data_IF_487443022769
#
_entry.id   IF_487443022769
#
_cell.length_a   1.000
_cell.length_b   1.000
_cell.length_c   1.000
_cell.angle_alpha   90.00
_cell.angle_beta   90.00
_cell.angle_gamma   90.00
#
_symmetry.space_group_name_H-M   'P 1'
#
loop_
_entity.id
_entity.type
_entity.pdbx_description
1 polymer ?
#
# COMPACT_ATOMS: atom_id res chain seq x y z
N UNK A 1 59.14 -34.17 35.56
CA UNK A 1 58.62 -35.38 35.12
C UNK A 1 57.62 -35.18 34.35
N UNK A 2 58.33 -35.36 32.70
CA UNK A 2 57.66 -35.00 31.62
C UNK A 2 56.82 -36.48 31.39
N UNK A 3 55.28 -36.48 31.07
CA UNK A 3 55.08 -37.41 29.61
C UNK A 3 54.30 -36.51 28.93
N UNK A 4 54.77 -36.69 27.61
CA UNK A 4 54.27 -36.18 26.48
C UNK A 4 52.84 -37.62 25.90
N UNK A 5 51.63 -36.48 25.41
CA UNK A 5 51.00 -37.85 24.28
C UNK A 5 50.62 -36.94 23.24
N UNK A 6 51.33 -37.38 21.86
CA UNK A 6 50.87 -37.07 20.37
C UNK A 6 49.42 -37.16 20.39
N UNK A 7 48.45 -36.77 19.56
CA UNK A 7 47.80 -37.10 18.66
C UNK A 7 47.69 -38.27 17.76
N UNK A 8 47.08 -38.85 17.84
CA UNK A 8 46.61 -39.38 16.48
C UNK A 8 45.42 -38.73 15.44
N UNK A 9 46.33 -39.00 13.84
CA UNK A 9 45.50 -38.49 12.21
C UNK A 9 44.31 -39.11 12.88
N UNK A 10 43.07 -39.12 12.42
CA UNK A 10 41.99 -39.32 11.62
C UNK A 10 41.44 -38.14 10.54
N UNK A 11 42.00 -38.89 9.47
CA UNK A 11 41.24 -38.34 8.62
C UNK A 11 40.03 -38.39 8.17
N UNK A 12 38.66 -37.50 8.50
CA UNK A 12 37.30 -37.22 8.12
C UNK A 12 37.58 -36.30 6.86
N UNK A 13 36.89 -36.41 5.92
CA UNK A 13 36.41 -36.35 4.45
C UNK A 13 35.65 -34.94 4.80
N UNK A 14 36.32 -34.29 3.78
CA UNK A 14 35.16 -33.10 3.78
C UNK A 14 34.33 -33.47 2.56
N UNK A 15 33.07 -33.98 2.97
CA UNK A 15 31.84 -33.88 2.17
C UNK A 15 30.78 -33.82 3.43
N UNK A 16 29.85 -32.77 3.19
CA UNK A 16 28.57 -32.16 3.76
C UNK A 16 29.10 -30.75 4.77
N UNK A 17 28.03 -30.29 4.00
CA UNK A 17 26.42 -30.12 4.01
C UNK A 17 26.77 -28.10 4.31
N UNK A 18 26.58 -27.90 2.58
CA UNK A 18 25.50 -26.63 1.73
C UNK A 18 24.28 -27.32 2.25
N UNK A 19 23.37 -27.39 2.60
CA UNK A 19 22.67 -27.69 3.17
C UNK A 19 21.50 -26.63 4.00
N UNK A 20 21.57 -25.15 3.01
CA UNK A 20 20.61 -24.10 3.10
C UNK A 20 20.34 -23.26 2.32
N UNK A 21 18.54 -23.67 2.12
CA UNK A 21 17.40 -23.03 1.65
C UNK A 21 17.34 -23.31 0.38
N UNK A 22 16.93 -24.60 -0.03
CA UNK A 22 16.03 -24.90 -1.40
C UNK A 22 15.09 -25.42 -0.81
N UNK A 23 13.23 -25.03 -0.68
CA UNK A 23 12.72 -25.32 -0.26
C UNK A 23 12.08 -26.70 -1.41
N UNK A 24 11.08 -27.23 -1.04
CA UNK A 24 10.90 -28.49 -1.77
C UNK A 24 10.32 -27.70 -3.33
N UNK A 25 10.99 -28.91 -4.35
CA UNK A 25 11.28 -29.14 -5.20
C UNK A 25 9.50 -29.98 -5.58
N UNK A 26 8.99 -28.32 -6.40
CA UNK A 26 7.27 -28.88 -6.34
C UNK A 26 7.68 -29.66 -7.40
N UNK A 27 6.70 -31.13 -7.09
CA UNK A 27 6.17 -32.06 -8.03
C UNK A 27 5.63 -31.81 -9.50
N UNK A 28 6.60 -32.25 -10.42
CA UNK A 28 6.11 -31.11 -11.96
C UNK A 28 4.97 -32.28 -12.47
N UNK A 29 3.69 -32.71 -11.81
CA UNK A 29 2.71 -32.99 -12.07
C UNK A 29 1.51 -32.03 -11.69
N UNK A 30 1.69 -31.32 -10.74
CA UNK A 30 0.90 -30.21 -9.85
C UNK A 30 0.43 -29.14 -10.70
N UNK A 31 -1.11 -28.76 -11.74
CA UNK A 31 -1.22 -27.76 -11.81
C UNK A 31 -1.56 -26.60 -10.49
N UNK A 32 -1.24 -25.07 -10.44
CA UNK A 32 -0.92 -24.51 -9.88
C UNK A 32 -1.42 -22.93 -10.41
N UNK A 33 -2.28 -22.23 -9.30
CA UNK A 33 -2.34 -20.63 -9.72
C UNK A 33 -1.21 -19.63 -9.49
N UNK A 34 -0.69 -18.95 -10.95
CA UNK A 34 0.27 -17.80 -11.01
C UNK A 34 -0.66 -16.54 -11.67
N UNK A 35 -0.70 -15.59 -10.81
CA UNK A 35 -0.82 -14.32 -11.16
C UNK A 35 -2.77 -14.57 -12.26
N UNK A 36 -3.46 -15.26 -11.35
CA UNK A 36 -4.81 -15.45 -11.59
C UNK A 36 -5.14 -16.75 -12.65
N UNK A 37 -3.63 -16.94 -13.58
CA UNK A 37 -3.81 -18.23 -14.52
C UNK A 37 -2.97 -19.75 -13.75
N UNK A 38 -3.87 -20.63 -14.64
CA UNK A 38 -3.54 -21.80 -14.02
C UNK A 38 -2.51 -22.15 -15.03
N UNK A 39 -1.80 -22.55 -14.19
CA UNK A 39 0.22 -23.07 -15.14
C UNK A 39 0.40 -24.96 -14.65
N UNK A 40 0.46 -25.83 -15.40
CA UNK A 40 0.20 -27.24 -15.84
C UNK A 40 1.67 -27.19 -16.32
N UNK A 41 2.35 -28.20 -16.47
CA UNK A 41 3.16 -29.30 -17.78
C UNK A 41 3.50 -28.42 -18.66
N UNK A 42 1.99 -28.66 -19.32
CA UNK A 42 2.03 -27.92 -21.12
C UNK A 42 2.47 -26.30 -20.81
N UNK A 43 2.19 -25.78 -19.90
CA UNK A 43 2.31 -23.95 -19.67
C UNK A 43 3.84 -23.68 -19.19
N UNK A 44 4.28 -24.71 -18.27
CA UNK A 44 5.66 -24.78 -18.36
C UNK A 44 6.80 -24.97 -19.34
N UNK A 45 6.45 -26.10 -20.02
CA UNK A 45 7.21 -26.37 -20.93
C UNK A 45 6.91 -25.55 -22.10
N UNK A 46 5.78 -24.83 -22.23
CA UNK A 46 5.86 -23.37 -23.52
C UNK A 46 7.10 -22.68 -22.94
N UNK A 47 7.10 -21.84 -21.27
CA UNK A 47 7.84 -21.01 -21.03
C UNK A 47 9.28 -21.46 -21.00
N UNK A 48 9.52 -23.02 -21.23
CA UNK A 48 10.73 -23.37 -21.14
C UNK A 48 11.37 -23.26 -22.35
N UNK A 49 10.58 -23.53 -23.40
CA UNK A 49 11.04 -23.81 -24.69
C UNK A 49 11.12 -22.42 -25.48
N UNK A 50 10.49 -21.56 -25.16
CA UNK A 50 10.87 -20.08 -25.45
C UNK A 50 11.70 -19.27 -25.22
N UNK A 51 12.05 -19.80 -23.44
CA UNK A 51 13.89 -19.47 -22.97
C UNK A 51 14.68 -19.51 -24.01
N UNK A 52 14.38 -21.16 -24.24
CA UNK A 52 15.69 -22.14 -24.84
C UNK A 52 15.51 -21.54 -26.12
N UNK A 53 14.63 -20.84 -27.20
CA UNK A 53 14.69 -20.64 -28.18
C UNK A 53 15.42 -19.37 -28.77
N UNK A 54 15.26 -18.52 -27.46
CA UNK A 54 15.09 -17.50 -27.43
C UNK A 54 16.21 -16.45 -26.34
N UNK A 55 18.23 -17.29 -26.53
CA UNK A 55 18.84 -16.61 -25.28
C UNK A 55 19.09 -15.14 -25.38
N UNK A 56 18.84 -14.35 -26.35
CA UNK A 56 19.40 -13.07 -26.45
C UNK A 56 18.31 -12.41 -25.74
N UNK A 57 17.28 -12.53 -25.57
CA UNK A 57 16.15 -11.89 -25.27
C UNK A 57 16.24 -11.55 -24.19
N UNK A 58 15.47 -9.95 -23.86
CA UNK A 58 15.13 -9.15 -22.26
C UNK A 58 14.27 -9.74 -21.52
N UNK A 59 14.05 -9.94 -20.28
CA UNK A 59 13.17 -10.50 -19.10
C UNK A 59 11.85 -9.28 -19.92
N UNK A 60 12.10 -8.27 -20.23
CA UNK A 60 10.85 -7.03 -20.92
C UNK A 60 10.18 -8.30 -22.27
N UNK A 61 10.88 -8.06 -23.16
CA UNK A 61 10.63 -9.02 -24.59
C UNK A 61 9.69 -10.18 -23.87
N UNK A 62 10.52 -11.48 -23.51
CA UNK A 62 10.01 -12.19 -22.70
C UNK A 62 8.60 -12.09 -22.68
N UNK A 63 8.46 -11.24 -21.17
CA UNK A 63 7.08 -11.23 -20.61
C UNK A 63 6.11 -10.97 -21.59
N UNK A 64 6.63 -9.57 -22.82
CA UNK A 64 5.62 -9.50 -24.03
C UNK A 64 4.71 -10.46 -25.17
N UNK A 65 5.95 -11.25 -25.78
CA UNK A 65 5.51 -12.41 -26.39
C UNK A 65 4.72 -12.96 -25.06
N UNK A 66 5.64 -13.63 -24.12
CA UNK A 66 4.32 -14.49 -23.70
C UNK A 66 2.90 -14.19 -23.43
N UNK A 67 2.62 -12.74 -22.88
CA UNK A 67 1.39 -12.25 -23.12
C UNK A 67 0.94 -12.79 -24.28
N UNK A 68 1.34 -12.15 -25.47
CA UNK A 68 0.99 -12.47 -26.63
C UNK A 68 0.60 -13.47 -27.13
N UNK A 69 1.28 -14.67 -26.95
CA UNK A 69 1.63 -15.95 -26.92
C UNK A 69 0.32 -16.81 -25.96
N UNK A 70 -0.10 -16.36 -25.26
CA UNK A 70 -0.86 -16.91 -24.70
C UNK A 70 -2.71 -15.85 -24.54
N UNK A 71 -2.23 -15.12 -25.55
CA UNK A 71 -3.46 -13.83 -25.42
C UNK A 71 -3.81 -13.36 -24.42
N UNK A 72 -3.11 -13.15 -23.46
CA UNK A 72 -3.57 -12.41 -22.43
C UNK A 72 -3.73 -10.89 -21.77
N UNK A 73 -5.12 -11.09 -22.19
CA UNK A 73 -5.38 -9.34 -22.15
C UNK A 73 -6.54 -8.66 -21.00
N UNK A 74 -6.65 -7.84 -20.55
CA UNK A 74 -7.19 -7.58 -19.47
C UNK A 74 -8.50 -6.88 -20.05
N UNK A 75 -9.70 -6.69 -19.38
CA UNK A 75 -10.97 -6.35 -20.19
C UNK A 75 -10.97 -5.18 -20.89
N UNK A 76 -9.84 -4.22 -21.36
CA UNK A 76 -9.55 -3.01 -22.30
C UNK A 76 -8.95 -3.71 -23.55
N UNK A 77 -8.99 -4.78 -23.57
CA UNK A 77 -7.83 -5.87 -24.89
C UNK A 77 -6.72 -5.24 -24.65
N UNK A 78 -6.00 -4.95 -23.77
CA UNK A 78 -4.67 -4.25 -23.80
C UNK A 78 -4.02 -5.54 -22.83
N UNK A 79 -2.70 -6.13 -23.43
CA UNK A 79 -1.99 -7.26 -23.25
C UNK A 79 -1.24 -6.89 -21.63
N UNK A 80 -1.53 -7.77 -21.24
CA UNK A 80 -1.14 -8.40 -19.62
C UNK A 80 0.48 -8.41 -19.54
N UNK A 81 1.06 -7.63 -20.33
CA UNK A 81 2.84 -7.90 -20.01
C UNK A 81 3.30 -7.77 -18.91
N UNK A 82 2.84 -7.06 -18.04
CA UNK A 82 3.25 -6.74 -16.64
C UNK A 82 3.11 -7.80 -15.69
N UNK A 83 1.57 -8.85 -16.14
CA UNK A 83 1.67 -9.70 -15.51
C UNK A 83 2.32 -10.99 -15.82
N UNK A 84 2.32 -11.13 -17.00
CA UNK A 84 3.36 -12.13 -17.79
C UNK A 84 5.04 -12.03 -16.90
N UNK A 85 5.21 -10.64 -16.76
CA UNK A 85 6.90 -10.39 -16.63
C UNK A 85 6.95 -11.47 -14.64
N UNK A 86 5.57 -10.76 -14.17
CA UNK A 86 5.85 -10.95 -12.79
C UNK A 86 5.53 -12.17 -12.33
N UNK A 87 4.61 -13.09 -13.32
CA UNK A 87 4.80 -15.05 -13.39
C UNK A 87 6.29 -15.48 -13.82
N UNK A 88 7.06 -14.67 -14.42
CA UNK A 88 7.95 -15.32 -15.21
C UNK A 88 9.07 -15.17 -13.90
N UNK A 89 9.10 -14.13 -13.40
CA UNK A 89 10.04 -13.99 -11.89
C UNK A 89 9.29 -14.84 -11.17
N UNK A 90 8.32 -15.47 -10.41
CA UNK A 90 7.55 -15.98 -9.84
C UNK A 90 8.07 -17.53 -10.16
N UNK A 91 8.16 -17.73 -11.20
CA UNK A 91 8.39 -19.69 -11.51
C UNK A 91 10.16 -19.60 -11.52
N UNK A 92 10.65 -18.28 -11.69
CA UNK A 92 12.61 -18.15 -11.51
C UNK A 92 12.50 -18.51 -10.11
N UNK A 93 11.64 -17.83 -9.03
CA UNK A 93 11.85 -17.98 -7.60
C UNK A 93 11.71 -18.88 -6.87
N UNK A 94 10.55 -19.45 -7.48
CA UNK A 94 10.00 -21.13 -7.45
C UNK A 94 10.93 -22.52 -8.01
N UNK A 95 12.21 -21.87 -8.99
CA UNK A 95 13.08 -22.78 -9.34
C UNK A 95 12.78 -23.28 -10.32
N UNK A 96 11.69 -23.17 -11.08
CA UNK A 96 10.77 -24.25 -12.84
C UNK A 96 11.26 -23.80 -13.58
N UNK A 97 12.18 -22.06 -13.57
CA UNK A 97 12.83 -21.50 -15.03
C UNK A 97 13.95 -21.07 -14.14
N UNK A 98 14.88 -20.62 -15.45
CA UNK A 98 16.00 -19.53 -14.92
C UNK A 98 16.48 -18.44 -16.49
N UNK A 99 15.64 -17.09 -15.25
CA UNK A 99 15.62 -15.95 -16.61
C UNK A 99 16.67 -15.84 -17.03
N UNK A 100 16.93 -15.18 -18.21
CA UNK A 100 18.57 -14.05 -18.34
C UNK A 100 18.84 -13.21 -17.74
N UNK A 101 19.74 -12.64 -17.15
CA UNK A 101 20.71 -11.81 -16.59
C UNK A 101 19.91 -10.55 -16.83
N UNK A 102 19.89 -9.71 -15.92
CA UNK A 102 19.16 -8.60 -15.66
C UNK A 102 20.03 -7.35 -16.49
N UNK A 103 19.62 -6.63 -17.74
CA UNK A 103 20.47 -5.94 -18.46
C UNK A 103 20.68 -4.55 -18.06
N UNK A 104 20.49 -4.44 -17.03
CA UNK A 104 20.13 -3.08 -15.61
C UNK A 104 19.32 -3.56 -15.26
N UNK A 105 20.31 -2.93 -13.04
CA UNK A 105 20.02 -2.85 -12.22
C UNK A 105 18.42 -1.93 -12.74
N UNK A 106 17.12 -2.13 -11.70
CA UNK A 106 16.16 -1.46 -11.60
C UNK A 106 16.25 -0.39 -11.18
N UNK A 107 16.49 1.12 -11.57
CA UNK A 107 16.73 2.18 -10.24
C UNK A 107 15.56 2.69 -9.38
N UNK A 108 14.56 1.64 -9.01
CA UNK A 108 13.60 1.74 -8.12
C UNK A 108 14.01 2.47 -6.88
N UNK A 109 14.24 3.75 -7.28
CA UNK A 109 14.43 4.75 -6.20
C UNK A 109 13.41 5.06 -4.72
N UNK A 110 12.18 4.38 -5.08
CA UNK A 110 11.01 3.78 -4.04
C UNK A 110 11.79 3.05 -3.21
N UNK A 111 12.23 2.36 -3.41
CA UNK A 111 13.06 0.71 -3.08
C UNK A 111 13.85 1.12 -2.02
N UNK A 112 14.92 2.25 -2.05
CA UNK A 112 16.03 2.45 -1.50
C UNK A 112 15.82 3.77 -0.94
N UNK A 113 14.38 4.26 -0.99
CA UNK A 113 14.19 5.84 -0.58
C UNK A 113 14.26 5.61 1.20
N UNK A 114 15.54 6.37 1.74
CA UNK A 114 15.26 6.57 3.22
C UNK A 114 14.62 7.57 3.61
N UNK A 115 13.71 6.95 4.96
CA UNK A 115 12.95 7.94 5.76
C UNK A 115 13.87 8.99 5.94
N UNK A 116 13.55 10.24 6.15
CA UNK A 116 14.47 10.81 7.04
C UNK A 116 14.11 10.97 8.61
N UNK A 117 15.11 11.05 8.92
CA UNK A 117 14.77 10.98 10.61
C UNK A 117 14.43 11.91 11.31
N UNK A 118 14.02 11.75 12.37
CA UNK A 118 12.95 13.16 13.26
C UNK A 118 14.33 13.81 13.99
N UNK A 119 14.41 15.18 13.41
CA UNK A 119 15.06 16.14 14.03
C UNK A 119 14.85 16.39 15.34
N UNK A 120 15.94 16.33 16.57
CA UNK A 120 16.42 16.44 18.06
C UNK A 120 15.88 18.02 18.30
N UNK A 121 15.71 18.33 17.55
CA UNK A 121 15.12 20.12 17.56
C UNK A 121 13.55 20.23 17.45
N UNK A 122 12.66 18.59 17.36
CA UNK A 122 11.21 18.88 17.55
C UNK A 122 10.67 18.27 19.09
N UNK A 123 10.75 19.44 20.08
CA UNK A 123 9.95 19.30 20.69
C UNK A 123 9.11 18.50 21.10
N UNK A 124 9.21 17.41 22.08
CA UNK A 124 8.07 16.24 22.22
C UNK A 124 7.39 16.21 23.73
N UNK A 125 8.09 17.78 24.49
CA UNK A 125 7.60 18.04 25.43
C UNK A 125 6.04 17.60 25.95
N UNK A 126 5.49 17.52 26.88
CA UNK A 126 3.51 17.18 26.75
C UNK A 126 2.82 18.65 26.85
N UNK A 127 1.75 18.48 25.58
CA UNK A 127 0.94 19.27 25.72
C UNK A 127 -0.53 19.04 26.15
N UNK A 128 -0.56 19.17 27.07
CA UNK A 128 -1.92 18.88 28.48
C UNK A 128 -2.54 19.98 28.43
N UNK A 129 -3.35 20.70 27.09
CA UNK A 129 -4.11 21.71 27.24
C UNK A 129 -5.18 21.41 26.34
N UNK A 130 -6.38 22.25 27.33
CA UNK A 130 -7.84 22.49 26.16
C UNK A 130 -7.15 22.64 24.74
N UNK A 131 -8.79 21.89 24.06
CA UNK A 131 -9.00 22.56 22.39
C UNK A 131 -8.55 24.04 22.06
N UNK A 132 -8.93 25.20 23.20
CA UNK A 132 -9.18 26.41 23.06
C UNK A 132 -7.82 27.01 22.94
N UNK A 133 -6.64 26.44 23.72
CA UNK A 133 -5.69 26.73 23.86
C UNK A 133 -4.18 26.68 23.17
N UNK A 134 -4.67 25.21 21.72
CA UNK A 134 -4.30 24.82 20.87
C UNK A 134 -4.01 25.78 19.62
N UNK A 135 -5.61 26.30 19.55
CA UNK A 135 -5.95 27.62 18.49
C UNK A 135 -5.29 28.71 18.18
N UNK A 136 -5.19 28.93 17.26
CA UNK A 136 -5.53 28.52 15.62
C UNK A 136 -4.67 27.14 15.50
N UNK A 137 -5.37 26.06 14.85
CA UNK A 137 -4.44 25.08 14.20
C UNK A 137 -4.34 25.70 12.64
N UNK A 138 -2.87 25.22 12.52
CA UNK A 138 -2.60 25.49 10.96
C UNK A 138 -2.24 24.30 10.48
N UNK A 139 -2.49 24.22 9.71
CA UNK A 139 -2.58 23.30 7.99
C UNK A 139 -2.10 23.75 7.25
N UNK A 140 -0.80 23.02 6.97
CA UNK A 140 0.38 23.06 6.19
C UNK A 140 0.37 22.12 5.39
N UNK A 141 0.04 21.70 4.02
CA UNK A 141 -0.16 21.05 2.74
C UNK A 141 1.18 20.79 2.64
N UNK A 142 1.85 19.32 2.43
CA UNK A 142 3.50 19.32 2.75
C UNK A 142 3.53 18.59 1.32
N UNK A 143 3.17 18.38 0.35
CA UNK A 143 3.42 17.74 -0.58
C UNK A 143 2.73 18.61 -1.68
N UNK A 144 2.88 19.81 -1.75
CA UNK A 144 3.18 20.95 -3.12
C UNK A 144 3.91 22.24 -1.92
N UNK A 145 2.76 22.80 -1.18
CA UNK A 145 2.79 24.22 -0.47
C UNK A 145 3.72 24.35 0.48
N UNK A 146 3.88 23.32 1.28
CA UNK A 146 5.15 23.74 2.74
C UNK A 146 5.92 22.35 2.39
N UNK A 147 7.02 22.30 1.19
CA UNK A 147 7.60 21.25 1.00
C UNK A 147 8.92 21.33 1.97
N UNK A 148 9.50 22.04 2.61
CA UNK A 148 10.39 22.06 3.45
C UNK A 148 9.39 21.32 4.72
N UNK A 149 8.25 21.19 5.11
CA UNK A 149 7.93 20.60 6.24
C UNK A 149 7.63 19.09 6.21
N UNK A 150 7.64 18.67 4.37
CA UNK A 150 7.58 17.19 4.29
C UNK A 150 8.79 16.31 4.71
N UNK A 151 9.90 16.72 4.85
CA UNK A 151 10.55 15.61 6.09
C UNK A 151 10.06 15.07 7.04
N UNK A 152 9.83 16.55 8.12
CA UNK A 152 9.46 16.23 8.96
C UNK A 152 8.33 15.46 9.48
N UNK A 153 7.02 15.47 8.20
CA UNK A 153 5.61 15.02 7.93
C UNK A 153 6.25 13.10 7.68
N UNK A 154 7.10 12.95 7.34
CA UNK A 154 7.65 11.55 6.89
C UNK A 154 7.91 10.84 8.02
N UNK A 155 8.92 11.64 8.63
CA UNK A 155 9.83 11.20 9.87
C UNK A 155 8.76 11.01 11.19
N UNK A 156 7.94 12.01 11.34
CA UNK A 156 6.52 11.92 12.51
C UNK A 156 5.50 10.65 12.00
N UNK A 157 5.51 10.44 11.08
CA UNK A 157 4.41 9.18 10.90
C UNK A 157 5.44 7.60 10.41
N UNK A 158 6.71 7.88 10.26
CA UNK A 158 7.60 6.91 10.16
C UNK A 158 7.55 6.36 11.62
N UNK A 159 7.93 7.12 12.44
CA UNK A 159 8.32 7.02 13.91
C UNK A 159 6.90 6.65 14.84
N UNK A 160 5.98 7.76 14.46
CA UNK A 160 4.92 7.42 15.67
C UNK A 160 3.70 6.78 14.85
N UNK A 161 3.49 6.30 13.62
CA UNK A 161 2.35 5.71 13.48
C UNK A 161 2.47 4.38 13.03
N UNK A 162 1.64 3.82 13.54
CA UNK A 162 1.74 2.08 13.90
C UNK A 162 1.84 1.30 12.31
N UNK A 163 1.46 1.73 11.45
CA UNK A 163 1.49 1.41 9.74
C UNK A 163 2.76 1.92 9.16
N UNK A 164 3.79 2.94 9.95
CA UNK A 164 4.72 4.08 9.60
C UNK A 164 4.47 4.89 8.18
N UNK A 165 5.27 5.31 7.69
CA UNK A 165 5.43 6.24 6.48
C UNK A 165 5.69 5.01 4.94
N UNK A 166 4.50 5.24 4.21
CA UNK A 166 4.85 4.60 2.88
C UNK A 166 4.82 5.88 1.89
N UNK A 167 5.58 6.15 0.76
CA UNK A 167 5.29 7.29 0.13
C UNK A 167 3.96 6.77 -0.67
N UNK A 168 2.98 7.43 -0.96
CA UNK A 168 1.63 6.83 -1.70
C UNK A 168 1.73 7.27 -2.96
N UNK A 169 1.41 6.36 -3.82
CA UNK A 169 0.83 5.91 -5.03
C UNK A 169 -0.14 7.05 -6.04
N UNK A 170 -0.31 7.59 -6.84
CA UNK A 170 -1.28 8.39 -7.15
C UNK A 170 -1.26 9.51 -6.71
N UNK A 171 -2.96 9.80 -7.23
CA UNK A 171 -3.25 11.24 -6.23
C UNK A 171 -3.46 11.40 -4.71
N UNK A 172 -2.58 12.38 -4.07
CA UNK A 172 -2.65 12.65 -2.44
C UNK A 172 -2.39 13.91 -2.58
N UNK A 173 -3.26 13.95 -0.67
CA UNK A 173 -2.78 15.30 -0.23
C UNK A 173 -2.24 14.84 1.61
N UNK A 174 -0.95 15.56 2.32
CA UNK A 174 -0.42 15.71 2.96
C UNK A 174 -0.86 16.42 3.73
N UNK A 175 -0.86 16.84 5.13
CA UNK A 175 -1.08 17.87 5.87
C UNK A 175 -0.48 17.50 6.99
N UNK A 176 0.91 18.57 7.39
CA UNK A 176 1.22 18.41 8.91
C UNK A 176 -0.22 19.61 9.35
N UNK A 177 -0.46 19.12 11.05
CA UNK A 177 -0.80 20.47 11.80
C UNK A 177 -0.26 20.95 12.61
N UNK A 178 0.09 21.97 12.70
CA UNK A 178 0.81 22.45 13.90
C UNK A 178 -0.44 23.42 14.90
N UNK A 179 0.10 23.10 16.03
CA UNK A 179 -0.71 24.54 16.99
C UNK A 179 0.03 25.60 16.91
N UNK A 180 -0.74 26.89 17.45
CA UNK A 180 -0.75 28.15 17.31
C UNK A 180 1.22 28.56 17.72
N UNK A 181 1.76 28.10 18.56
CA UNK A 181 2.86 27.83 18.84
C UNK A 181 4.09 27.24 17.84
N UNK A 182 3.77 26.71 16.65
CA UNK A 182 3.86 26.16 15.79
C UNK A 182 4.64 24.65 15.97
N UNK A 183 4.19 23.93 17.17
CA UNK A 183 4.64 22.54 17.79
C UNK A 183 3.27 21.90 16.86
N UNK A 184 4.30 20.67 16.18
CA UNK A 184 3.47 19.52 15.41
C UNK A 184 2.39 19.18 16.76
N UNK A 185 1.35 18.57 16.00
CA UNK A 185 0.01 18.02 17.10
C UNK A 185 -0.89 17.04 16.20
N UNK A 186 -0.88 17.11 14.50
CA UNK A 186 -1.51 16.04 13.77
C UNK A 186 -0.61 15.82 12.59
N UNK A 187 -0.65 14.30 12.17
CA UNK A 187 -0.35 14.17 10.51
C UNK A 187 -1.34 13.23 10.02
N UNK A 188 -1.53 13.94 8.55
CA UNK A 188 -3.02 13.24 7.74
C UNK A 188 -2.52 12.75 6.69
N UNK A 189 -2.85 11.56 5.93
CA UNK A 189 -2.37 11.41 4.44
C UNK A 189 -3.63 11.03 3.96
N UNK A 190 -3.77 11.38 2.97
CA UNK A 190 -4.80 11.08 1.95
C UNK A 190 -4.15 10.93 0.82
N UNK A 191 -4.70 9.65 0.19
CA UNK A 191 -4.32 8.89 -0.60
C UNK A 191 -5.50 8.34 -1.80
N UNK A 192 -5.11 6.78 -2.60
CA UNK A 192 -6.09 6.43 -3.56
C UNK A 192 -7.07 5.86 -2.89
N UNK A 193 -8.23 5.76 -3.26
CA UNK A 193 -9.09 4.76 -2.53
C UNK A 193 -9.02 3.32 -2.78
N UNK A 194 -9.91 2.12 -2.11
CA UNK A 194 -9.68 1.23 -1.89
C UNK A 194 -10.12 0.27 -3.43
N UNK A 195 -9.50 -0.19 -3.87
CA UNK A 195 -10.34 -0.37 -5.45
C UNK A 195 -11.70 -1.27 -5.65
N UNK A 196 -11.60 -2.43 -4.72
CA UNK A 196 -12.85 -2.61 -4.18
C UNK A 196 -13.09 -3.15 -3.09
N UNK A 197 -14.15 -2.15 -2.14
CA UNK A 197 -14.91 -2.15 -0.84
C UNK A 197 -16.36 -2.60 -0.89
N UNK A 198 -16.93 -3.94 -0.75
CA UNK A 198 -17.78 -4.44 -0.75
C UNK A 198 -19.22 -3.56 0.02
N UNK A 199 -18.89 -3.47 0.74
CA UNK A 199 -19.94 -2.20 1.65
C UNK A 199 -19.84 -0.49 1.15
N UNK A 200 -18.97 -0.29 1.23
CA UNK A 200 -19.10 0.83 0.53
C UNK A 200 -19.61 0.91 -0.82
N UNK A 201 -19.02 0.12 -1.42
CA UNK A 201 -19.35 -0.06 -3.25
C UNK A 201 -21.32 0.23 -3.04
N UNK A 202 -21.48 -1.09 -2.01
CA UNK A 202 -22.91 -1.06 -1.55
C UNK A 202 -23.94 0.45 -1.31
N UNK A 203 -23.08 0.88 0.19
CA UNK A 203 -23.73 1.73 0.10
C UNK A 203 -23.80 3.08 -0.61
N UNK A 204 -22.80 3.12 -1.27
CA UNK A 204 -22.77 4.26 -2.57
C UNK A 204 -23.73 3.39 -3.40
N UNK A 205 -24.12 2.51 -3.78
CA UNK A 205 -24.87 2.29 -4.53
C UNK A 205 -24.43 1.42 -6.01
N UNK A 206 -23.21 1.28 -6.37
CA UNK A 206 -21.96 1.20 -7.18
C UNK A 206 -22.25 0.13 -7.31
N UNK A 207 -22.27 -0.39 -8.80
CA UNK A 207 -21.89 -1.64 -9.60
C UNK A 207 -20.38 -1.38 -10.31
N UNK A 208 -19.64 -2.68 -10.85
CA UNK A 208 -18.27 -2.44 -11.22
C UNK A 208 -18.04 -1.46 -12.38
N UNK A 209 -19.13 -1.38 -13.46
CA UNK A 209 -18.50 -0.24 -14.24
C UNK A 209 -18.34 1.07 -13.80
N UNK A 210 -19.37 1.76 -12.98
CA UNK A 210 -19.85 2.92 -12.15
C UNK A 210 -18.62 3.12 -11.47
N UNK A 211 -18.14 2.27 -10.35
CA UNK A 211 -17.12 2.34 -9.61
C UNK A 211 -15.76 2.67 -10.41
N UNK A 212 -15.46 1.70 -11.31
CA UNK A 212 -14.40 1.90 -12.26
C UNK A 212 -14.08 3.32 -12.95
N UNK A 213 -15.31 3.76 -13.23
CA UNK A 213 -15.32 5.66 -13.99
C UNK A 213 -15.27 6.41 -12.90
N UNK A 214 -15.82 6.47 -11.49
CA UNK A 214 -15.94 6.89 -10.60
C UNK A 214 -14.97 7.20 -9.36
N UNK A 215 -14.17 6.43 -9.45
CA UNK A 215 -13.57 6.05 -7.91
C UNK A 215 -12.55 7.06 -8.31
N UNK A 216 -12.40 7.70 -8.94
CA UNK A 216 -11.11 8.80 -8.87
C UNK A 216 -11.85 10.31 -8.19
N UNK A 217 -13.21 10.23 -7.68
CA UNK A 217 -13.73 10.88 -6.66
C UNK A 217 -14.02 10.79 -5.59
N UNK A 218 -13.17 9.60 -5.15
CA UNK A 218 -12.90 9.02 -3.86
C UNK A 218 -11.47 9.27 -3.45
N UNK A 219 -11.02 9.70 -2.61
CA UNK A 219 -9.76 9.80 -1.23
C UNK A 219 -10.00 9.08 -0.46
N UNK A 220 -9.13 8.03 0.53
CA UNK A 220 -8.96 7.54 1.65
C UNK A 220 -7.57 7.99 2.28
N UNK A 221 -8.32 8.07 3.86
CA UNK A 221 -7.74 8.92 4.56
C UNK A 221 -6.72 7.48 5.51
N UNK A 222 -5.30 7.47 4.85
CA UNK A 222 -4.80 6.32 4.99
C UNK A 222 -3.81 6.07 5.69
N UNK A 223 -3.94 7.53 6.56
CA UNK A 223 -3.13 7.72 7.75
C UNK A 223 -3.50 8.97 8.68
N UNK A 224 -3.64 8.54 9.87
CA UNK A 224 -3.74 10.35 10.70
C UNK A 224 -3.88 9.56 12.02
N UNK A 225 -2.33 10.65 12.64
CA UNK A 225 -1.85 10.40 13.71
C UNK A 225 -2.01 11.96 14.47
N UNK A 226 -2.79 11.72 15.34
CA UNK A 226 -2.11 12.70 16.49
C UNK A 226 -0.78 12.29 17.40
N UNK A 227 -0.48 13.13 17.80
CA UNK A 227 0.90 13.48 18.49
C UNK A 227 0.81 13.09 19.97
N UNK A 228 1.98 11.87 19.86
CA UNK A 228 1.94 10.79 21.35
C UNK A 228 2.20 12.08 22.60
N UNK A 229 2.75 13.00 22.23
CA UNK A 229 2.90 14.43 23.36
C UNK A 229 1.78 15.34 23.72
N UNK A 230 0.53 14.94 22.66
CA UNK A 230 -0.78 15.55 23.06
C UNK A 230 -1.79 15.10 23.56
N UNK A 231 -2.18 15.67 24.91
CA UNK A 231 -3.57 15.62 25.16
C UNK A 231 -4.55 16.31 25.51
N UNK A 232 -5.12 16.12 24.13
CA UNK A 232 -6.54 17.01 24.11
C UNK A 232 -7.88 16.49 24.08
N UNK A 233 -8.27 16.77 25.00
CA UNK A 233 -9.72 16.40 24.45
C UNK A 233 -10.09 16.79 23.07
N UNK A 234 -11.24 16.43 22.56
CA UNK A 234 -11.87 16.19 21.25
C UNK A 234 -10.84 16.64 19.88
N UNK A 235 -9.54 16.60 20.01
CA UNK A 235 -8.74 17.50 19.14
C UNK A 235 -8.75 16.21 17.65
N UNK A 236 -8.82 14.76 17.94
CA UNK A 236 -8.88 14.46 16.65
C UNK A 236 -10.16 14.83 15.78
N UNK A 237 -11.06 14.93 16.48
CA UNK A 237 -12.28 14.89 15.56
C UNK A 237 -12.38 16.65 15.24
N UNK A 238 -11.78 17.11 15.74
CA UNK A 238 -11.93 18.99 15.40
C UNK A 238 -10.64 19.22 14.20
N UNK A 239 -9.61 18.42 14.39
CA UNK A 239 -8.64 17.82 13.38
C UNK A 239 -9.35 17.60 11.84
N UNK A 240 -9.84 16.44 12.35
CA UNK A 240 -10.91 16.08 11.19
C UNK A 240 -11.77 16.84 10.55
N UNK A 241 -12.72 17.54 11.26
CA UNK A 241 -13.38 18.47 10.79
C UNK A 241 -12.99 19.72 9.86
N UNK A 242 -11.85 19.97 10.46
CA UNK A 242 -11.46 21.50 10.03
C UNK A 242 -10.52 20.93 8.72
N UNK A 243 -10.03 19.50 8.38
CA UNK A 243 -9.12 19.14 7.21
C UNK A 243 -10.46 18.72 6.03
N UNK A 244 -11.38 18.27 6.79
CA UNK A 244 -12.61 17.93 5.35
C UNK A 244 -13.31 19.44 5.20
N UNK A 245 -13.16 20.25 5.43
CA UNK A 245 -14.09 21.57 5.31
C UNK A 245 -13.09 22.18 4.10
N UNK A 246 -11.60 21.53 4.16
CA UNK A 246 -10.70 22.60 3.36
C UNK A 246 -9.87 21.36 1.88
N UNK A 247 -9.79 19.85 2.50
CA UNK A 247 -10.05 18.74 1.53
C UNK A 247 -10.76 19.32 -0.10
N UNK A 248 -11.75 19.76 0.02
CA UNK A 248 -12.53 20.05 -1.08
C UNK A 248 -11.98 20.89 -1.91
N UNK A 249 -11.08 22.24 -1.75
CA UNK A 249 -11.08 23.39 -2.16
C UNK A 249 -9.76 23.17 -2.39
N UNK A 250 -8.45 22.25 -1.63
CA UNK A 250 -7.17 21.79 -2.13
C UNK A 250 -7.14 20.64 -3.16
N UNK A 251 -8.05 19.73 -3.10
CA UNK A 251 -7.97 18.72 -3.98
C UNK A 251 -7.95 18.85 -5.69
N UNK A 252 -8.72 20.29 -6.21
CA UNK A 252 -8.64 20.40 -7.27
C UNK A 252 -7.68 21.56 -7.80
N UNK A 253 -7.00 22.34 -6.61
CA UNK A 253 -5.95 22.76 -6.74
C UNK A 253 -4.75 22.28 -7.17
N UNK A 254 -4.84 20.86 -6.75
CA UNK A 254 -3.81 20.53 -6.86
C UNK A 254 -3.63 19.45 -8.09
N UNK A 255 -5.05 18.46 -8.69
CA UNK A 255 -4.91 17.72 -9.40
C UNK A 255 -6.25 18.15 -10.84
N UNK A 256 -7.01 19.74 -10.57
CA UNK A 256 -7.63 19.98 -11.55
C UNK A 256 -9.26 19.43 -11.64
N UNK A 257 -9.43 18.54 -10.83
CA UNK A 257 -10.45 17.97 -10.81
C UNK A 257 -10.77 17.88 -8.85
N UNK A 258 -12.54 17.76 -9.18
CA UNK A 258 -12.81 17.50 -7.35
C UNK A 258 -12.93 16.29 -7.12
N UNK A 259 -13.26 16.14 -5.29
CA UNK A 259 -13.66 14.83 -4.88
C UNK A 259 -15.25 14.82 -4.19
N UNK A 260 -15.66 13.92 -4.10
CA UNK A 260 -16.94 14.00 -3.71
C UNK A 260 -17.11 13.44 -2.19
N UNK A 261 -16.69 12.39 -2.18
CA UNK A 261 -16.44 11.75 -0.34
C UNK A 261 -14.62 11.24 -0.12
N UNK A 262 -14.72 11.19 1.09
CA UNK A 262 -13.48 10.53 1.87
C UNK A 262 -13.54 9.19 2.31
N UNK A 263 -13.12 7.87 2.18
CA UNK A 263 -12.81 7.00 3.14
C UNK A 263 -12.10 6.78 4.07
N UNK A 264 -12.19 5.75 5.31
CA UNK A 264 -11.38 5.72 5.91
C UNK A 264 -11.13 4.30 6.43
N UNK A 265 -10.47 3.31 6.96
CA UNK A 265 -10.17 1.54 7.58
C UNK A 265 -9.99 1.75 8.74
N UNK A 266 -10.03 2.00 10.13
CA UNK A 266 -10.13 1.80 10.97
C UNK A 266 -10.14 0.22 11.17
N UNK A 267 -8.80 -0.07 12.35
CA UNK A 267 -8.23 -1.16 12.67
C UNK A 267 -9.11 -1.74 14.04
N UNK A 268 -9.87 -2.69 13.87
CA UNK A 268 -11.28 -2.70 15.11
C UNK A 268 -10.27 -3.22 16.60
N UNK A 269 -9.29 -4.01 16.65
CA UNK A 269 -8.61 -4.52 17.57
C UNK A 269 -7.40 -3.36 18.92
N UNK A 270 -7.52 -2.49 17.87
CA UNK A 270 -6.58 -0.94 18.12
C UNK A 270 -7.38 0.25 18.42
N UNK A 271 -8.42 0.38 17.34
CA UNK A 271 -9.16 1.94 17.49
C UNK A 271 -10.64 1.28 17.25
N UNK A 272 -11.59 2.60 18.24
CA UNK A 272 -12.65 1.97 18.10
C UNK A 272 -13.29 3.18 17.15
N UNK A 273 -12.78 4.09 16.57
CA UNK A 273 -13.62 4.73 15.45
C UNK A 273 -14.07 6.08 16.27
N UNK A 274 -13.92 6.30 17.40
CA UNK A 274 -14.87 7.29 18.22
C UNK A 274 -14.37 8.90 17.22
N UNK A 275 -13.30 9.06 17.43
CA UNK A 275 -13.22 10.67 16.35
C UNK A 275 -13.40 10.77 15.27
N UNK A 276 -14.08 9.70 14.37
CA UNK A 276 -14.11 9.94 12.89
C UNK A 276 -15.99 9.63 13.23
N UNK A 277 -16.26 9.28 14.52
CA UNK A 277 -18.15 9.06 14.47
C UNK A 277 -18.09 11.11 15.01
N UNK A 278 -17.45 11.09 16.34
CA UNK A 278 -17.47 12.17 16.36
C UNK A 278 -17.23 13.37 15.43
N UNK A 279 -16.87 13.05 14.50
CA UNK A 279 -16.81 13.90 13.26
C UNK A 279 -17.68 14.16 11.84
N UNK A 280 -18.78 12.90 12.44
CA UNK A 280 -19.89 13.02 11.51
C UNK A 280 -19.73 12.09 10.09
N UNK A 281 -18.48 11.33 10.59
CA UNK A 281 -18.09 10.06 9.43
C UNK A 281 -19.13 9.03 9.45
N UNK A 282 -19.66 7.86 8.83
CA UNK A 282 -20.88 7.21 8.21
C UNK A 282 -19.94 5.82 8.16
N UNK A 283 -20.27 4.91 9.38
CA UNK A 283 -19.62 3.28 9.17
C UNK A 283 -20.47 2.77 8.35
N UNK A 284 -20.13 2.19 7.26
CA UNK A 284 -20.80 1.90 6.46
C UNK A 284 -20.90 0.17 6.00
N UNK A 285 -19.79 -0.62 7.08
CA UNK A 285 -19.24 -1.69 7.20
C UNK A 285 -18.29 -2.38 7.54
N UNK A 286 -17.89 -3.50 7.07
CA UNK A 286 -16.39 -3.66 7.74
C UNK A 286 -15.91 -4.27 6.74
N UNK A 287 -14.44 -4.67 6.90
CA UNK A 287 -13.28 -5.68 5.84
C UNK A 287 -14.00 -7.00 5.97
N UNK A 288 -13.24 -7.97 5.11
CA UNK A 288 -13.59 -9.24 5.50
C UNK A 288 -12.57 -9.88 6.10
N UNK A 289 -11.43 -9.65 6.64
CA UNK A 289 -10.36 -9.95 6.91
C UNK A 289 -9.44 -10.61 6.35
N UNK A 290 -9.69 -10.50 4.84
CA UNK A 290 -8.92 -11.52 3.70
C UNK A 290 -7.57 -10.56 2.77
N UNK A 291 -6.64 -11.40 2.67
CA UNK A 291 -5.61 -10.73 1.93
C UNK A 291 -6.19 -11.09 0.38
N UNK A 292 -6.37 -9.90 -0.53
CA UNK A 292 -5.99 -10.26 -1.80
C UNK A 292 -5.01 -11.43 -2.74
N UNK A 293 -4.08 -11.70 -1.72
CA UNK A 293 -3.21 -12.69 -2.28
C UNK A 293 -3.30 -13.96 -1.61
N UNK A 294 -3.23 -15.12 -2.24
CA UNK A 294 -3.04 -16.57 -1.26
C UNK A 294 -1.54 -15.93 -0.73
N UNK A 295 -1.17 -16.92 0.12
CA UNK A 295 -0.09 -17.10 0.58
C UNK A 295 1.05 -17.97 -0.34
N UNK A 296 2.24 -17.72 -0.63
CA UNK A 296 2.95 -19.40 -0.84
C UNK A 296 2.68 -20.60 -1.23
N UNK A 297 2.08 -20.93 -0.28
CA UNK A 297 1.89 -22.00 0.68
C UNK A 297 0.26 -22.46 0.65
N UNK A 298 -0.55 -21.53 -0.41
CA UNK A 298 -1.86 -21.38 -0.32
C UNK A 298 -2.88 -20.94 0.78
N UNK A 299 -1.89 -20.89 1.66
CA UNK A 299 -2.54 -20.58 3.08
C UNK A 299 -3.53 -18.71 2.63
N UNK A 300 -4.55 -18.49 3.40
CA UNK A 300 -5.01 -17.29 3.22
C UNK A 300 -4.79 -16.76 4.66
N UNK A 301 -3.93 -15.64 4.88
CA UNK A 301 -3.19 -14.62 6.13
C UNK A 301 -4.30 -14.14 6.34
N UNK A 302 -4.68 -14.03 7.81
CA UNK A 302 -5.97 -13.52 8.20
C UNK A 302 -5.37 -11.83 8.61
N UNK A 303 -6.29 -10.82 8.07
CA UNK A 303 -5.56 -9.83 8.34
C UNK A 303 -6.93 -8.86 9.25
N UNK A 304 -6.32 -8.39 10.23
CA UNK A 304 -6.85 -7.40 11.30
C UNK A 304 -8.68 -6.94 10.31
N UNK A 305 -9.26 -7.33 10.93
CA UNK A 305 -10.79 -6.37 10.62
C UNK A 305 -10.95 -4.89 10.98
N UNK A 306 -11.26 -4.36 9.66
CA UNK A 306 -11.38 -3.14 9.58
C UNK A 306 -12.68 -2.54 9.62
N UNK A 307 -13.14 -1.32 10.28
CA UNK A 307 -14.44 -0.59 9.91
C UNK A 307 -14.35 0.11 9.41
N UNK A 308 -15.31 0.53 8.20
CA UNK A 308 -14.84 1.18 7.04
C UNK A 308 -16.42 2.08 7.39
N UNK A 309 -15.62 3.59 7.14
CA UNK A 309 -15.78 4.92 7.41
C UNK A 309 -15.98 5.47 6.14
N UNK A 310 -16.70 6.41 5.93
CA UNK A 310 -17.50 7.24 4.78
C UNK A 310 -17.75 8.65 5.35
N UNK A 311 -17.32 9.79 4.35
CA UNK A 311 -18.01 10.59 4.56
C UNK A 311 -17.88 12.08 3.47
N UNK A 312 -19.04 12.11 3.37
CA UNK A 312 -19.79 13.24 2.26
C UNK A 312 -18.96 14.58 2.21
N UNK A 313 -18.29 15.08 1.27
CA UNK A 313 -17.88 16.00 1.53
C UNK A 313 -19.14 17.21 0.97
N UNK A 314 -20.30 16.59 0.56
CA UNK A 314 -21.07 17.64 -0.11
C UNK A 314 -22.75 16.59 0.08
N UNK A 315 -23.42 17.39 0.13
CA UNK A 315 -25.14 16.69 0.58
C UNK A 315 -25.37 15.93 -1.05
N UNK A 316 -25.79 14.79 -0.79
CA UNK A 316 -25.98 14.26 -1.81
C UNK A 316 -25.21 13.53 -2.88
N UNK A 317 -24.02 13.35 -2.17
CA UNK A 317 -23.05 12.72 -2.64
C UNK A 317 -22.94 11.76 -3.61
N UNK A 318 -23.77 10.75 -2.90
CA UNK A 318 -24.42 9.22 -3.06
C UNK A 318 -24.59 9.44 -4.66
N UNK A 319 -26.09 10.25 -4.80
CA UNK A 319 -26.52 10.14 -5.97
C UNK A 319 -25.37 10.89 -6.99
N UNK A 320 -23.94 11.74 -6.88
CA UNK A 320 -23.62 12.56 -7.64
C UNK A 320 -22.56 11.69 -8.30
N UNK A 321 -22.33 10.56 -7.06
CA UNK A 321 -21.22 9.24 -7.44
C UNK A 321 -22.07 7.72 -8.48
N UNK A 322 -23.37 8.19 -8.31
CA UNK A 322 -23.94 7.12 -9.15
C UNK A 322 -24.51 7.69 -10.23
N UNK A 323 -24.39 9.60 -10.56
CA UNK A 323 -24.63 9.95 -12.06
C UNK A 323 -24.47 8.84 -12.98
N UNK A 324 -24.90 8.63 -13.88
CA UNK A 324 -24.68 8.01 -15.24
C UNK A 324 -23.61 8.87 -16.14
N UNK A 325 -22.33 8.05 -16.67
CA UNK A 325 -21.27 9.05 -17.25
C UNK A 325 -22.45 9.73 -18.98
N UNK A 326 -22.42 10.71 -18.98
CA UNK A 326 -22.80 11.10 -20.10
C UNK A 326 -21.62 10.98 -20.71
N UNK A 327 -22.22 10.13 -22.29
CA UNK A 327 -21.38 10.22 -23.46
C UNK A 327 -20.72 11.40 -23.50
N UNK A 328 -19.48 11.97 -23.97
CA UNK A 328 -18.68 12.52 -24.90
C UNK A 328 -18.77 12.60 -25.96
#
# INVERSE_FOLDING_TARGET
>A
MAESWAPEENSFSLCGTLIGRFGKLARMDETFVLQGRKLGPTELSQVREMLANNPGWSRYRLGCELAQKWEWRNGAGQLKDMAARTLLLKLEERGFIRLPARRRASPNRMRHRQVPVLDEGVSQEPIGRGLAELRPLQFREVSVEFRTDRGLFEALLHQFHYLSYRSPVGENLQYLVRERTGRPVACLLFGAPAWQCADRDRYIGWDAPTRAARLHLLTNNTRFLLMPWVESPCLASHVLGLVLRRIGADWPRKYGHGIEAVETFVQRDRFAGTCYQAANWIRVGQTKGRTRQDAPDGQRHQVPLKDIYLFGLNPGFTQRLQAPLHPI
#
